data_IF_713280620898
#
_entry.id   IF_713280620898
#
_cell.length_a   1.000
_cell.length_b   1.000
_cell.length_c   1.000
_cell.angle_alpha   90.00
_cell.angle_beta   90.00
_cell.angle_gamma   90.00
#
_symmetry.space_group_name_H-M   'P 1'
#
loop_
_entity.id
_entity.type
_entity.pdbx_description
1 polymer ?
#
# COMPACT_ATOMS: atom_id res chain seq x y z
N UNK A 1 19.72 8.58 9.73
CA UNK A 1 18.95 8.28 8.76
C UNK A 1 18.02 7.59 9.35
N UNK A 2 16.75 7.84 8.72
CA UNK A 2 15.47 6.83 8.70
C UNK A 2 15.87 5.92 8.41
N UNK A 3 15.13 4.74 8.99
CA UNK A 3 14.92 3.48 8.62
C UNK A 3 14.02 3.24 7.76
N UNK A 4 12.61 3.84 8.11
CA UNK A 4 11.25 3.69 7.21
C UNK A 4 10.49 4.74 6.81
N UNK A 5 10.17 5.00 5.82
CA UNK A 5 9.66 6.12 5.00
C UNK A 5 8.41 5.69 4.93
N UNK A 6 7.18 6.61 5.58
CA UNK A 6 6.06 6.73 5.41
C UNK A 6 5.32 7.00 4.72
N UNK A 7 4.63 6.87 3.77
CA UNK A 7 3.97 7.65 2.82
C UNK A 7 2.63 7.29 2.73
N UNK A 8 1.83 8.91 2.52
CA UNK A 8 0.83 9.15 2.86
C UNK A 8 0.26 9.84 1.18
N UNK A 9 -0.42 9.29 0.27
CA UNK A 9 -0.83 9.73 -0.79
C UNK A 9 -2.67 10.56 0.07
N UNK A 10 -2.36 11.63 -0.84
CA UNK A 10 -3.53 12.43 -0.29
C UNK A 10 -4.30 13.48 -1.61
N UNK A 11 -5.32 12.84 -1.04
CA UNK A 11 -6.33 13.72 -2.14
C UNK A 11 -7.93 13.72 -1.93
N UNK A 12 -8.23 14.96 -1.11
CA UNK A 12 -9.71 15.64 -0.75
C UNK A 12 -9.62 14.34 0.57
N UNK A 13 -9.12 14.68 1.93
CA UNK A 13 -8.96 13.76 2.65
C UNK A 13 -8.68 14.58 4.20
N UNK A 14 -9.06 15.62 4.32
CA UNK A 14 -9.19 16.79 5.48
C UNK A 14 -9.88 16.44 6.63
N UNK A 15 -10.99 15.44 6.52
CA UNK A 15 -11.42 15.17 7.29
C UNK A 15 -10.62 14.02 8.52
N UNK A 16 -9.33 13.80 7.78
CA UNK A 16 -8.96 12.33 8.24
C UNK A 16 -7.43 12.35 8.74
N UNK A 17 -6.99 13.78 7.55
CA UNK A 17 -5.54 13.41 7.53
C UNK A 17 -4.81 13.77 8.74
N UNK A 18 -5.38 14.62 9.45
CA UNK A 18 -4.68 14.95 11.24
C UNK A 18 -4.58 13.63 11.48
N UNK A 19 -5.23 12.64 11.76
CA UNK A 19 -5.79 11.13 12.68
C UNK A 19 -4.40 10.57 12.29
N UNK A 20 -3.87 10.42 10.82
CA UNK A 20 -3.37 9.66 9.98
C UNK A 20 -1.81 10.18 10.46
N UNK A 21 -1.14 11.75 10.03
CA UNK A 21 -0.06 12.18 10.27
C UNK A 21 0.01 12.09 12.38
N UNK A 22 -0.74 12.17 13.19
CA UNK A 22 -0.53 12.14 14.44
C UNK A 22 -0.10 10.38 14.92
N UNK A 23 -0.82 9.67 14.04
CA UNK A 23 -0.32 8.19 13.94
C UNK A 23 1.10 8.25 13.56
N UNK A 24 1.67 8.90 12.85
CA UNK A 24 3.09 8.55 12.25
C UNK A 24 4.05 9.61 13.14
N UNK A 25 3.49 10.77 13.83
CA UNK A 25 4.22 11.96 14.81
C UNK A 25 3.99 10.46 16.07
N UNK A 26 3.49 10.02 16.61
CA UNK A 26 3.80 9.32 17.53
C UNK A 26 4.26 8.10 17.32
N UNK A 27 4.49 7.31 16.51
CA UNK A 27 5.38 6.34 16.40
C UNK A 27 6.30 6.34 17.84
N UNK A 28 6.27 4.40 18.19
CA UNK A 28 7.32 4.65 19.47
C UNK A 28 9.14 4.89 18.84
N UNK A 29 8.84 4.08 18.19
CA UNK A 29 10.24 4.31 16.59
C UNK A 29 9.79 5.82 16.05
N UNK A 30 11.75 6.27 16.16
CA UNK A 30 11.49 7.46 16.09
C UNK A 30 12.40 7.87 14.75
N UNK A 31 13.19 6.71 14.02
CA UNK A 31 14.22 7.24 13.31
C UNK A 31 13.41 6.81 11.83
N UNK A 32 12.12 7.79 11.65
CA UNK A 32 11.19 7.82 10.45
C UNK A 32 11.43 9.06 9.55
N UNK A 33 10.73 8.97 8.43
CA UNK A 33 10.47 10.19 7.40
C UNK A 33 8.89 9.95 7.05
N UNK A 34 8.07 10.84 7.03
CA UNK A 34 6.71 11.11 7.20
C UNK A 34 6.91 12.21 5.29
N UNK A 35 5.97 11.40 4.40
CA UNK A 35 6.31 12.05 3.60
C UNK A 35 4.56 12.23 2.74
N UNK A 36 4.34 13.37 2.82
CA UNK A 36 2.60 13.46 3.03
C UNK A 36 3.13 13.85 0.88
N UNK A 37 2.05 13.15 0.06
CA UNK A 37 1.76 13.60 -1.56
C UNK A 37 0.85 14.11 -1.94
N UNK A 38 0.94 15.37 -1.85
CA UNK A 38 -0.08 15.91 -2.37
C UNK A 38 -0.46 16.03 -4.00
N UNK A 39 -1.53 15.19 -3.99
CA UNK A 39 -2.06 14.78 -5.63
C UNK A 39 -2.90 15.53 -6.08
N UNK A 40 -3.00 16.85 -5.75
CA UNK A 40 -3.93 17.99 -6.30
C UNK A 40 -5.66 17.90 -5.77
N UNK A 41 -5.54 17.33 -4.87
CA UNK A 41 -6.42 17.44 -3.75
C UNK A 41 -7.59 19.47 -3.89
N UNK A 42 -8.46 19.42 -3.44
CA UNK A 42 -9.25 20.42 -4.01
C UNK A 42 -9.71 21.47 -2.48
N UNK A 43 -9.71 20.02 -1.24
CA UNK A 43 -10.02 20.55 0.40
C UNK A 43 -8.45 21.46 1.20
N UNK A 44 -8.97 21.14 2.51
CA UNK A 44 -8.22 21.41 3.37
C UNK A 44 -6.77 20.58 3.54
N UNK A 45 -6.82 19.36 3.18
CA UNK A 45 -5.90 18.29 3.71
C UNK A 45 -4.24 18.96 3.21
N UNK A 46 -4.05 19.44 2.59
CA UNK A 46 -3.08 19.82 2.45
C UNK A 46 -2.37 21.02 3.15
N UNK A 47 -3.33 21.99 3.61
CA UNK A 47 -2.93 22.90 4.49
C UNK A 47 -2.80 22.18 6.02
N UNK A 48 -3.52 21.29 6.38
CA UNK A 48 -3.40 20.59 7.49
C UNK A 48 -2.20 19.84 7.26
N UNK A 49 -1.52 19.44 6.60
CA UNK A 49 -0.88 18.78 6.72
C UNK A 49 0.94 19.61 7.12
N UNK A 50 0.22 21.15 6.54
CA UNK A 50 1.85 22.01 6.23
C UNK A 50 1.82 22.16 7.61
N UNK A 51 0.12 22.51 8.53
CA UNK A 51 0.50 22.89 9.94
C UNK A 51 1.35 21.57 10.85
N UNK A 52 1.25 20.59 10.38
CA UNK A 52 1.88 19.26 10.95
C UNK A 52 3.60 19.46 10.80
N UNK A 53 3.53 19.59 9.87
CA UNK A 53 4.93 19.81 8.86
C UNK A 53 5.64 20.87 9.23
N UNK A 54 4.90 22.48 9.95
CA UNK A 54 5.92 23.32 10.73
C UNK A 54 6.06 22.97 12.09
N UNK A 55 5.75 21.53 12.99
CA UNK A 55 5.94 21.35 13.72
C UNK A 55 6.98 19.78 14.34
N UNK A 56 7.05 19.33 13.08
CA UNK A 56 8.03 18.47 13.03
C UNK A 56 8.51 18.18 11.67
N UNK A 57 9.83 18.01 11.56
CA UNK A 57 10.76 18.11 10.72
C UNK A 57 10.96 16.67 10.10
N UNK A 58 10.39 15.85 10.56
CA UNK A 58 10.27 14.81 9.84
C UNK A 58 9.52 14.90 8.60
N UNK A 59 8.46 15.24 8.79
CA UNK A 59 7.35 15.22 7.64
C UNK A 59 7.68 16.32 6.75
N UNK A 60 7.55 15.90 4.98
CA UNK A 60 7.70 16.69 3.68
C UNK A 60 6.47 16.10 3.24
N UNK A 61 6.86 17.40 2.16
CA UNK A 61 5.20 17.33 1.53
C UNK A 61 5.97 17.47 0.22
N UNK A 62 5.38 16.90 -0.38
CA UNK A 62 5.29 16.63 -2.14
C UNK A 62 3.99 17.12 -2.88
N UNK A 63 4.42 18.16 -3.75
CA UNK A 63 2.97 18.40 -4.86
C UNK A 63 3.39 17.66 -5.92
N UNK A 64 2.32 16.91 -6.50
CA UNK A 64 2.15 16.52 -8.05
C UNK A 64 1.36 17.73 -8.84
N UNK A 65 2.14 18.06 -10.06
CA UNK A 65 1.81 19.14 -10.68
C UNK A 65 0.14 18.82 -11.69
N UNK A 66 -0.67 17.85 -11.17
CA UNK A 66 -1.41 17.10 -11.99
C UNK A 66 -2.34 15.91 -10.37
N UNK A 67 -3.56 15.86 -10.65
CA UNK A 67 -4.30 14.41 -9.95
C UNK A 67 -3.32 13.35 -10.79
N UNK A 68 -2.36 12.27 -9.96
CA UNK A 68 -1.92 11.34 -10.63
C UNK A 68 -2.44 10.07 -10.04
N UNK A 69 -3.71 10.15 -9.50
CA UNK A 69 -4.52 9.02 -9.05
C UNK A 69 -3.15 8.05 -7.76
N UNK A 70 -3.98 7.05 -7.06
CA UNK A 70 -2.95 6.44 -6.17
C UNK A 70 -1.92 5.57 -6.38
N UNK A 71 -2.22 5.02 -7.89
CA UNK A 71 -1.08 4.58 -8.06
C UNK A 71 0.25 5.07 -8.49
N UNK A 72 0.17 6.26 -8.82
CA UNK A 72 1.54 6.69 -9.24
C UNK A 72 1.65 8.09 -7.73
N UNK A 73 0.66 8.71 -7.22
CA UNK A 73 0.99 9.55 -5.78
C UNK A 73 1.96 8.49 -5.32
N UNK A 74 1.30 7.29 -4.80
CA UNK A 74 2.56 6.37 -4.55
C UNK A 74 3.75 6.29 -4.86
N UNK A 75 3.56 6.45 -6.18
CA UNK A 75 4.92 5.93 -6.96
C UNK A 75 6.05 7.37 -6.97
N UNK A 76 5.34 8.15 -6.96
CA UNK A 76 5.98 9.65 -6.62
C UNK A 76 6.45 9.83 -5.13
N UNK A 77 5.84 9.34 -3.86
CA UNK A 77 6.31 9.14 -2.49
C UNK A 77 7.47 8.29 -2.17
N UNK A 78 7.12 7.52 -3.34
CA UNK A 78 8.66 6.61 -3.17
C UNK A 78 9.93 6.87 -3.78
N UNK A 79 9.71 7.15 -4.72
CA UNK A 79 10.72 7.86 -5.21
C UNK A 79 11.82 8.90 -4.65
N UNK A 80 11.07 9.83 -3.81
CA UNK A 80 11.77 10.43 -3.13
C UNK A 80 12.12 10.54 -1.78
N UNK A 81 11.18 9.18 -1.29
CA UNK A 81 12.06 8.60 0.19
C UNK A 81 13.58 8.44 0.18
N UNK A 82 13.72 8.50 1.41
CA UNK A 82 15.18 8.31 1.57
C UNK A 82 15.77 6.49 2.60
N UNK A 83 14.55 6.77 2.98
CA UNK A 83 14.94 5.05 3.85
C UNK A 83 15.10 3.99 2.37
N UNK A 84 15.73 2.76 3.58
CA UNK A 84 15.74 1.67 2.59
C UNK A 84 14.25 0.99 3.08
N UNK A 85 13.24 1.40 3.33
CA UNK A 85 12.14 0.82 3.60
C UNK A 85 10.98 1.78 3.34
N UNK A 86 9.81 1.08 2.45
CA UNK A 86 8.44 2.41 2.76
C UNK A 86 7.76 1.41 3.09
N UNK A 87 6.68 2.27 3.45
CA UNK A 87 5.37 2.01 4.61
C UNK A 87 4.05 3.11 3.91
N UNK A 88 3.09 2.22 3.06
CA UNK A 88 2.09 3.21 2.04
C UNK A 88 1.17 3.29 3.81
N UNK A 89 0.52 4.28 4.18
CA UNK A 89 -0.38 5.14 4.23
C UNK A 89 -1.56 5.43 3.95
N UNK A 90 -3.22 4.91 3.59
CA UNK A 90 -4.05 5.54 3.37
C UNK A 90 -4.16 6.96 4.24
N UNK A 91 -4.74 7.99 3.62
CA UNK A 91 -4.53 8.89 4.50
C UNK A 91 -6.06 9.13 4.87
N UNK A 92 -6.96 8.50 5.01
CA UNK A 92 -8.11 8.11 5.73
C UNK A 92 -8.35 6.96 6.72
N UNK A 93 -6.90 6.39 6.79
CA UNK A 93 -6.83 4.82 7.95
C UNK A 93 -5.22 5.66 9.06
N UNK A 94 -4.81 5.19 9.95
CA UNK A 94 -4.31 4.79 10.71
C UNK A 94 -3.12 3.66 11.12
N UNK A 95 -1.99 4.27 11.79
CA UNK A 95 -1.06 3.21 12.60
C UNK A 95 -1.78 3.08 13.70
N UNK A 96 -1.05 1.79 14.16
CA UNK A 96 -1.10 1.64 15.61
C UNK A 96 0.53 2.08 16.13
N UNK A 97 0.73 2.76 17.27
CA UNK A 97 1.91 3.42 17.89
C UNK A 97 2.86 2.70 17.98
N UNK A 98 3.09 1.27 18.24
CA UNK A 98 4.06 0.78 17.95
C UNK A 98 4.29 -0.16 16.33
N UNK A 99 3.93 0.55 15.50
CA UNK A 99 3.49 0.04 14.34
C UNK A 99 4.94 -0.17 13.52
N UNK A 100 5.87 0.95 13.72
CA UNK A 100 7.15 0.82 13.43
C UNK A 100 8.21 0.21 13.82
N UNK A 101 8.19 -0.29 15.18
CA UNK A 101 9.35 -0.54 16.24
C UNK A 101 8.82 -2.02 16.04
N UNK A 102 7.76 -2.46 16.04
CA UNK A 102 7.68 -4.33 15.86
C UNK A 102 7.99 -4.94 14.36
N UNK A 103 8.00 -3.61 13.29
CA UNK A 103 8.43 -3.73 11.94
C UNK A 103 10.14 -3.85 11.92
N UNK A 104 10.72 -2.97 12.74
CA UNK A 104 12.21 -2.91 12.23
C UNK A 104 12.97 -3.93 13.35
N UNK A 105 12.08 -4.07 14.77
CA UNK A 105 12.45 -5.63 15.18
C UNK A 105 12.62 -7.09 14.55
N UNK A 106 11.67 -7.31 13.50
CA UNK A 106 11.78 -8.39 12.41
C UNK A 106 12.61 -8.10 11.53
N UNK A 107 12.58 -6.62 10.61
CA UNK A 107 13.80 -6.30 9.67
C UNK A 107 15.28 -6.66 10.58
N UNK A 108 15.68 -6.58 11.48
CA UNK A 108 16.75 -6.36 12.71
C UNK A 108 16.47 -8.23 12.62
N UNK A 109 15.90 -9.03 12.75
CA UNK A 109 16.21 -10.05 13.11
C UNK A 109 17.17 -11.06 12.70
N UNK A 110 17.17 -10.30 10.97
CA UNK A 110 17.94 -11.37 10.49
C UNK A 110 19.62 -11.16 10.76
N UNK A 111 20.21 -11.06 12.07
CA UNK A 111 21.45 -10.54 12.41
C UNK A 111 22.26 -11.14 11.41
N UNK A 112 23.40 -10.26 10.36
CA UNK A 112 24.61 -10.62 9.77
C UNK A 112 23.76 -11.12 8.44
N UNK A 113 22.99 -10.34 7.37
CA UNK A 113 22.89 -10.74 6.15
C UNK A 113 21.52 -10.62 5.40
N UNK A 114 20.77 -11.33 5.99
CA UNK A 114 19.45 -11.80 5.29
C UNK A 114 18.48 -10.50 5.73
N UNK A 115 18.36 -9.90 4.96
CA UNK A 115 17.86 -8.77 4.63
C UNK A 115 15.71 -8.96 3.84
N UNK A 116 14.83 -8.61 5.22
CA UNK A 116 13.46 -8.65 4.46
C UNK A 116 13.08 -7.59 3.49
N UNK A 117 12.84 -8.45 2.15
CA UNK A 117 12.46 -7.55 0.92
C UNK A 117 10.76 -7.16 1.08
N UNK A 118 10.10 -7.70 1.57
CA UNK A 118 8.57 -7.45 1.95
C UNK A 118 8.38 -8.23 3.34
N UNK A 119 7.72 -7.51 4.01
CA UNK A 119 6.53 -7.93 5.37
C UNK A 119 5.68 -7.12 5.46
N UNK A 120 4.58 -8.57 5.47
CA UNK A 120 3.72 -8.08 5.47
C UNK A 120 3.04 -8.65 6.92
N UNK A 121 1.80 -7.38 7.43
CA UNK A 121 0.98 -7.88 8.79
C UNK A 121 -0.51 -7.45 8.44
N UNK A 122 -0.86 -8.02 9.98
CA UNK A 122 -2.18 -7.89 10.35
C UNK A 122 -2.82 -6.01 10.30
N UNK A 123 -3.81 -6.33 9.88
CA UNK A 123 -4.95 -5.05 10.56
C UNK A 123 -5.86 -5.27 11.04
N UNK A 124 -6.21 -3.75 11.40
CA UNK A 124 -7.85 -3.95 11.75
C UNK A 124 -8.70 -3.31 10.88
N UNK A 125 -9.88 -3.24 10.83
CA UNK A 125 -11.38 -2.87 9.90
C UNK A 125 -11.98 -2.06 11.52
N UNK A 126 -12.03 -0.28 11.06
CA UNK A 126 -12.93 -0.33 12.14
C UNK A 126 -14.56 0.33 11.61
N UNK A 127 -15.42 -0.30 11.72
CA UNK A 127 -17.08 -0.46 11.54
C UNK A 127 -17.60 -0.20 12.97
N UNK A 128 -18.87 -1.04 13.00
CA UNK A 128 -19.72 -0.45 13.89
C UNK A 128 -19.21 -1.42 14.99
N UNK A 129 -17.79 -2.14 14.93
CA UNK A 129 -17.23 -2.99 15.58
C UNK A 129 -16.01 -3.01 15.07
N UNK A 130 -14.85 -3.09 16.35
CA UNK A 130 -13.44 -3.20 15.19
C UNK A 130 -13.23 -5.02 15.17
N UNK A 131 -12.75 -5.64 14.08
CA UNK A 131 -12.58 -6.60 13.41
C UNK A 131 -10.43 -6.49 13.11
N UNK A 132 -10.41 -7.94 13.11
CA UNK A 132 -8.91 -7.77 12.80
C UNK A 132 -8.99 -8.56 11.06
N UNK A 133 -8.85 -8.18 10.36
CA UNK A 133 -8.32 -8.28 8.63
C UNK A 133 -7.04 -9.17 8.64
N UNK A 134 -7.35 -10.45 8.70
CA UNK A 134 -6.00 -11.63 8.68
C UNK A 134 -6.18 -12.62 7.54
N UNK A 135 -4.78 -12.82 7.28
CA UNK A 135 -4.95 -14.05 5.47
C UNK A 135 -4.98 -15.69 6.24
N UNK A 136 -4.96 -15.63 8.08
CA UNK A 136 -4.39 -17.54 8.27
C UNK A 136 -3.59 -18.12 7.58
N UNK A 137 -2.48 -16.96 7.65
CA UNK A 137 -1.16 -17.64 7.67
C UNK A 137 -0.11 -17.66 9.08
N UNK A 138 0.72 -18.45 8.72
CA UNK A 138 1.35 -18.32 10.24
C UNK A 138 2.57 -18.16 10.25
N UNK A 139 2.61 -17.08 11.54
CA UNK A 139 3.48 -16.07 11.18
C UNK A 139 5.19 -16.83 11.19
N UNK A 140 5.61 -15.99 10.15
CA UNK A 140 7.09 -16.61 9.95
C UNK A 140 7.96 -16.41 8.28
N UNK A 141 8.87 -16.84 8.50
CA UNK A 141 9.48 -16.46 7.19
C UNK A 141 9.26 -17.30 5.96
N UNK A 142 9.04 -16.81 4.48
CA UNK A 142 8.59 -17.29 3.39
C UNK A 142 10.01 -16.91 2.27
N UNK A 143 10.06 -17.58 1.25
CA UNK A 143 10.75 -17.70 0.33
C UNK A 143 9.09 -16.97 -0.60
N UNK A 144 9.14 -16.55 -2.02
CA UNK A 144 8.24 -16.21 -2.71
C UNK A 144 7.23 -17.40 -2.83
N UNK A 145 8.27 -18.29 -3.33
CA UNK A 145 7.40 -19.63 -3.38
C UNK A 145 6.08 -20.28 -2.76
N UNK A 146 6.97 -20.16 -1.43
CA UNK A 146 6.16 -20.48 -0.41
C UNK A 146 5.44 -19.69 -0.24
N UNK A 147 5.61 -17.91 0.52
CA UNK A 147 4.36 -17.71 0.43
C UNK A 147 3.17 -17.40 -0.79
N UNK A 148 3.28 -17.30 -2.03
CA UNK A 148 2.46 -17.72 -2.69
C UNK A 148 1.84 -19.17 -2.59
N UNK A 149 1.95 -19.80 -2.05
CA UNK A 149 1.51 -21.42 -2.29
C UNK A 149 0.93 -21.44 -0.78
N UNK A 150 1.11 -20.36 0.45
CA UNK A 150 0.06 -20.11 1.66
C UNK A 150 -1.11 -19.21 1.07
N UNK A 151 -0.72 -18.02 0.00
CA UNK A 151 -1.66 -17.03 0.03
C UNK A 151 -2.87 -17.75 -1.30
N UNK A 152 -2.58 -19.34 -1.99
CA UNK A 152 -3.38 -19.83 -2.65
C UNK A 152 -4.64 -20.90 -2.21
N UNK A 153 -3.62 -21.14 -0.69
CA UNK A 153 -4.34 -21.79 0.05
C UNK A 153 -6.05 -20.86 0.68
N UNK A 154 -5.35 -19.76 0.71
CA UNK A 154 -6.51 -18.90 1.65
C UNK A 154 -7.38 -18.04 0.53
N UNK A 155 -6.99 -18.52 -0.81
CA UNK A 155 -8.37 -17.57 -1.70
C UNK A 155 -7.88 -16.36 -1.75
N UNK A 156 -7.44 -15.26 -0.87
CA UNK A 156 -7.64 -14.23 -0.69
C UNK A 156 -5.61 -13.74 -0.73
N UNK A 157 -5.85 -12.76 -1.91
CA UNK A 157 -4.38 -13.00 -1.52
C UNK A 157 -3.87 -11.79 -0.58
N UNK A 158 -5.19 -10.64 0.16
CA UNK A 158 -4.36 -9.57 1.30
C UNK A 158 -3.09 -8.51 -0.36
N UNK A 159 -4.10 -8.16 -1.39
CA UNK A 159 -2.97 -7.42 -2.65
C UNK A 159 -3.41 -6.01 -2.21
N UNK A 160 -3.62 -5.71 -0.78
CA UNK A 160 -3.64 -4.03 -0.29
C UNK A 160 -2.23 -3.37 -0.32
N UNK A 161 -2.29 -2.15 -0.89
CA UNK A 161 -0.03 -2.06 -0.45
C UNK A 161 -0.08 -1.47 0.91
N UNK A 162 -1.24 -0.96 1.72
CA UNK A 162 -1.54 -0.85 3.00
C UNK A 162 -0.67 -2.15 3.21
N UNK A 163 -0.61 -2.05 5.14
CA UNK A 163 -0.36 -2.50 5.90
C UNK A 163 0.88 -3.61 5.50
N UNK A 164 2.03 -3.20 4.68
CA UNK A 164 3.27 -3.90 4.75
C UNK A 164 4.19 -2.61 4.46
N UNK A 165 5.78 -3.30 5.10
CA UNK A 165 6.64 -2.98 4.69
C UNK A 165 7.38 -3.30 3.56
N UNK A 166 7.98 -2.75 2.76
CA UNK A 166 8.45 -3.02 1.68
C UNK A 166 9.92 -2.18 1.32
N UNK A 167 11.00 -3.15 0.81
CA UNK A 167 12.36 -2.35 0.11
C UNK A 167 12.00 -1.50 -0.59
N UNK A 168 12.89 -0.63 -0.64
CA UNK A 168 12.04 0.64 -1.36
C UNK A 168 12.46 0.04 -2.99
N UNK A 169 13.95 -0.54 -3.48
CA UNK A 169 14.29 -0.85 -4.90
C UNK A 169 13.40 -2.30 -4.88
N UNK A 170 12.70 -2.97 -4.27
CA UNK A 170 11.87 -4.20 -4.89
C UNK A 170 10.63 -3.09 -5.44
N UNK A 171 10.13 -2.19 -4.58
CA UNK A 171 9.44 -1.44 -5.19
C UNK A 171 9.31 -0.68 -6.37
N UNK A 172 10.19 0.12 -6.45
CA UNK A 172 10.46 0.85 -7.84
C UNK A 172 11.07 -0.16 -8.90
N UNK A 173 11.40 -1.30 -8.40
CA UNK A 173 11.96 -2.40 -9.95
C UNK A 173 10.37 -2.80 -9.94
N UNK A 174 9.53 -3.49 -8.96
CA UNK A 174 8.23 -3.74 -9.44
C UNK A 174 7.18 -2.84 -9.79
N UNK A 175 7.40 -1.57 -9.87
CA UNK A 175 6.40 -0.43 -10.55
C UNK A 175 7.07 -0.28 -11.94
N UNK A 176 8.46 -0.64 -12.10
CA UNK A 176 8.88 -0.24 -13.74
C UNK A 176 9.04 -1.58 -14.56
N UNK A 177 8.36 -2.81 -13.99
CA UNK A 177 8.28 -3.48 -14.61
C UNK A 177 6.47 -3.54 -15.12
N UNK A 178 5.78 -2.52 -15.18
CA UNK A 178 4.45 -2.54 -15.57
C UNK A 178 4.60 -1.56 -16.71
N UNK A 179 5.91 -1.35 -16.72
CA UNK A 179 5.93 -0.43 -18.17
C UNK A 179 4.72 0.34 -18.45
N UNK A 180 4.56 1.26 -17.76
CA UNK A 180 2.81 1.87 -18.19
C UNK A 180 3.68 3.31 -18.38
N UNK A 181 2.82 3.43 -19.31
CA UNK A 181 2.48 4.63 -20.20
C UNK A 181 2.30 5.80 -19.01
N UNK A 182 2.91 7.25 -19.28
CA UNK A 182 2.25 8.20 -18.75
C UNK A 182 0.98 8.90 -18.58
N UNK A 183 -0.21 8.35 -19.54
CA UNK A 183 -1.31 8.80 -19.49
C UNK A 183 -2.15 7.91 -18.40
N UNK A 184 -2.07 6.50 -18.59
CA UNK A 184 -2.13 5.56 -17.05
C UNK A 184 -2.20 6.13 -15.99
N UNK A 185 -3.47 6.87 -15.38
CA UNK A 185 -3.56 6.75 -14.00
C UNK A 185 -4.62 5.96 -13.44
N UNK A 186 -4.66 5.74 -12.39
CA UNK A 186 -5.11 4.37 -11.83
C UNK A 186 -5.71 4.11 -10.34
N UNK A 187 -6.59 4.52 -9.99
CA UNK A 187 -7.25 4.05 -8.68
C UNK A 187 -7.80 2.75 -7.89
N UNK A 188 -7.92 2.12 -8.93
CA UNK A 188 -9.24 0.62 -8.77
C UNK A 188 -8.04 0.10 -9.27
N UNK A 189 -7.95 -1.29 -8.40
CA UNK A 189 -7.30 -2.32 -8.12
C UNK A 189 -5.77 -1.84 -8.97
N UNK A 190 -5.09 -1.07 -8.26
CA UNK A 190 -3.62 -0.70 -8.55
C UNK A 190 -2.65 -1.76 -7.46
N UNK A 191 -3.55 -1.75 -6.15
CA UNK A 191 -3.36 -2.90 -5.67
C UNK A 191 -2.98 -4.37 -5.86
N UNK A 192 -3.95 -4.75 -6.95
CA UNK A 192 -3.88 -5.90 -7.33
C UNK A 192 -2.43 -6.07 -8.33
N UNK A 193 -2.44 -4.75 -9.63
CA UNK A 193 -1.65 -4.67 -9.82
C UNK A 193 -0.04 -4.66 -9.61
N UNK A 194 -0.18 -3.95 -8.60
CA UNK A 194 1.97 -4.07 -8.19
C UNK A 194 2.20 -5.40 -7.23
N UNK A 195 1.15 -5.58 -6.78
CA UNK A 195 0.65 -7.07 -5.60
C UNK A 195 2.04 -8.16 -6.35
N UNK A 196 1.86 -8.62 -7.78
CA UNK A 196 2.24 -9.58 -8.49
C UNK A 196 3.81 -9.56 -8.59
N UNK A 197 4.22 -8.21 -9.49
CA UNK A 197 5.83 -8.05 -9.58
C UNK A 197 6.57 -7.71 -8.45
N UNK A 198 5.47 -7.61 -6.90
CA UNK A 198 6.17 -7.21 -5.75
C UNK A 198 6.79 -8.97 -5.24
N UNK A 199 5.70 -9.25 -5.45
CA UNK A 199 5.50 -10.73 -4.65
C UNK A 199 6.79 -11.77 -5.73
N UNK A 200 6.73 -12.14 -6.72
CA UNK A 200 7.40 -12.39 -7.51
C UNK A 200 9.30 -11.75 -7.46
N UNK A 201 9.37 -10.43 -7.06
CA UNK A 201 10.60 -9.60 -6.80
C UNK A 201 11.33 -10.12 -5.37
N UNK A 202 10.30 -9.80 -4.18
CA UNK A 202 10.79 -10.38 -3.29
C UNK A 202 11.10 -11.57 -3.06
N UNK A 203 12.72 -12.04 -2.06
CA UNK A 203 13.10 -13.64 -2.09
C UNK A 203 13.02 -13.99 -0.75
N UNK A 204 12.84 -12.89 0.24
CA UNK A 204 12.53 -12.91 1.35
C UNK A 204 11.62 -12.33 2.41
N UNK A 205 10.57 -12.76 2.12
CA UNK A 205 9.07 -12.12 2.96
C UNK A 205 8.92 -12.97 4.52
N UNK A 206 8.56 -11.57 4.94
CA UNK A 206 8.24 -12.29 6.18
C UNK A 206 6.77 -12.12 6.49
N UNK A 207 5.64 -12.64 7.32
CA UNK A 207 4.42 -12.42 7.74
C UNK A 207 4.06 -12.22 8.92
N UNK A 208 4.19 -11.68 9.35
CA UNK A 208 3.48 -10.70 11.46
C UNK A 208 2.19 -11.14 11.34
N UNK A 209 1.65 -11.69 12.08
CA UNK A 209 0.20 -11.92 12.95
C UNK A 209 -0.52 -10.86 13.87
N UNK A 210 0.62 -9.81 14.06
CA UNK A 210 0.37 -8.85 14.91
C UNK A 210 -0.54 -7.46 13.96
N UNK A 211 -1.87 -7.03 14.28
CA UNK A 211 -2.36 -6.23 13.56
C UNK A 211 -2.13 -4.86 14.34
N UNK A 212 -1.17 -4.16 12.57
CA UNK A 212 -0.54 -2.73 13.06
C UNK A 212 -0.68 -1.92 12.47
N UNK A 213 -2.00 -1.83 11.35
CA UNK A 213 -3.01 -1.00 10.62
C UNK A 213 -4.31 -0.85 10.99
N UNK A 214 -4.44 0.23 11.22
CA UNK A 214 -6.34 0.68 11.16
C UNK A 214 -6.73 1.04 10.07
N UNK A 215 -7.06 0.30 8.99
CA UNK A 215 -8.62 1.07 7.94
C UNK A 215 -9.50 1.20 9.16
N UNK A 216 -9.95 2.69 8.28
CA UNK A 216 -11.26 3.40 8.72
C UNK A 216 -12.39 3.24 8.10
N UNK A 217 -13.08 2.64 7.67
CA UNK A 217 -14.36 2.07 6.97
C UNK A 217 -15.20 3.71 6.93
N UNK A 218 -14.91 4.54 5.55
CA UNK A 218 -15.28 5.52 5.05
C UNK A 218 -16.75 5.14 4.03
N UNK A 219 -17.74 5.61 4.62
CA UNK A 219 -18.63 5.64 3.53
C UNK A 219 -18.42 6.10 2.23
N UNK A 220 -17.53 7.67 1.92
CA UNK A 220 -17.31 8.09 0.96
C UNK A 220 -16.48 7.59 0.44
N UNK A 221 -15.58 6.31 0.94
CA UNK A 221 -14.36 5.32 0.09
C UNK A 221 -14.57 5.51 -1.25
N UNK A 222 -13.79 5.86 -2.39
CA UNK A 222 -13.65 5.58 -4.02
C UNK A 222 -13.96 4.30 -4.16
N UNK A 223 -13.95 3.39 -3.38
CA UNK A 223 -14.45 2.21 -3.50
C UNK A 223 -16.07 1.43 -3.48
N UNK A 224 -16.59 2.86 -2.86
CA UNK A 224 -17.86 2.76 -2.31
C UNK A 224 -18.86 3.78 -3.18
N UNK A 225 -18.25 4.55 -3.84
CA UNK A 225 -19.08 5.62 -4.54
C UNK A 225 -19.66 4.89 -5.83
N UNK A 226 -20.80 4.68 -5.90
CA UNK A 226 -21.88 4.26 -7.21
C UNK A 226 -21.71 5.10 -8.30
N UNK A 227 -21.25 6.45 -7.86
CA UNK A 227 -20.87 7.46 -9.18
C UNK A 227 -19.85 7.29 -10.29
N UNK A 228 -19.31 5.99 -9.51
CA UNK A 228 -17.67 6.08 -10.53
C UNK A 228 -17.69 4.54 -11.22
N UNK A 229 -18.65 4.18 -10.74
CA UNK A 229 -18.90 2.86 -11.64
C UNK A 229 -18.04 2.26 -12.95
N UNK A 230 -18.60 3.34 -14.07
CA UNK A 230 -18.00 2.97 -15.17
C UNK A 230 -16.63 3.20 -14.94
N UNK A 231 -16.40 4.35 -14.25
CA UNK A 231 -14.62 4.51 -14.18
C UNK A 231 -13.63 3.58 -13.59
N UNK A 232 -14.56 3.17 -12.49
CA UNK A 232 -14.11 1.99 -12.18
C UNK A 232 -13.89 0.11 -12.88
N UNK A 233 -14.59 0.45 -13.76
CA UNK A 233 -14.81 -0.87 -14.83
C UNK A 233 -13.94 -0.72 -15.65
N UNK A 234 -13.43 0.72 -16.15
CA UNK A 234 -12.11 0.62 -17.31
C UNK A 234 -11.24 0.80 -16.36
N UNK A 235 -11.07 1.27 -15.44
CA UNK A 235 -9.66 0.89 -15.08
C UNK A 235 -9.32 -0.13 -14.48
N UNK A 236 -10.24 -1.60 -13.82
CA UNK A 236 -10.06 -2.65 -14.25
C UNK A 236 -9.63 -3.29 -15.08
N UNK A 237 -10.09 -2.63 -16.57
CA UNK A 237 -10.21 -3.26 -17.62
C UNK A 237 -8.58 -2.69 -17.86
N UNK A 238 -8.28 -1.93 -18.19
CA UNK A 238 -6.77 -1.55 -18.04
C UNK A 238 -6.05 -2.27 -16.99
N UNK A 239 -5.91 -2.29 -16.06
CA UNK A 239 -5.53 -3.01 -15.39
C UNK A 239 -4.83 -4.65 -15.32
N UNK A 240 -6.06 -5.08 -15.87
CA UNK A 240 -6.14 -6.85 -16.88
C UNK A 240 -5.31 -6.42 -17.70
N UNK A 241 -5.30 -5.72 -18.55
CA UNK A 241 -4.54 -5.54 -19.80
C UNK A 241 -2.77 -5.23 -19.37
N UNK A 242 -2.50 -4.37 -18.29
CA UNK A 242 -1.31 -4.38 -18.21
C UNK A 242 -0.55 -5.54 -17.28
N UNK A 243 -1.45 -6.29 -16.76
CA UNK A 243 -1.04 -7.51 -16.03
C UNK A 243 -1.09 -8.49 -17.10
N UNK A 244 -1.39 -8.58 -18.49
CA UNK A 244 -1.60 -9.24 -19.13
C UNK A 244 0.10 -9.23 -19.94
N UNK A 245 0.77 -7.60 -20.17
CA UNK A 245 1.33 -7.71 -20.77
C UNK A 245 2.89 -7.86 -20.12
N UNK A 246 2.91 -7.88 -18.43
CA UNK A 246 3.88 -8.41 -18.41
C UNK A 246 4.46 -10.04 -18.73
N UNK A 247 6.14 -9.76 -18.58
CA UNK A 247 6.45 -10.51 -19.21
C UNK A 247 6.52 -11.82 -17.79
N UNK A 248 7.01 -13.53 -18.61
CA UNK A 248 7.09 -14.21 -17.16
C UNK A 248 5.92 -14.45 -16.49
N UNK A 249 4.56 -14.37 -17.34
CA UNK A 249 3.81 -14.57 -16.22
C UNK A 249 3.22 -15.90 -15.64
N UNK A 250 3.60 -17.03 -15.98
CA UNK A 250 3.40 -18.23 -15.85
C UNK A 250 3.74 -18.60 -14.01
N UNK A 251 3.03 -18.03 -13.45
CA UNK A 251 2.83 -18.22 -11.96
C UNK A 251 1.59 -18.74 -11.20
N UNK A 252 1.14 -19.17 -10.36
CA UNK A 252 0.12 -19.89 -9.79
C UNK A 252 -0.53 -18.52 -9.40
N UNK A 253 0.19 -17.96 -8.64
CA UNK A 253 -0.50 -16.30 -7.97
C UNK A 253 -0.93 -15.05 -8.77
N UNK A 254 -0.42 -15.45 -10.41
CA UNK A 254 -0.71 -14.74 -11.28
C UNK A 254 -2.26 -15.06 -11.94
N UNK A 255 -2.38 -16.00 -11.92
CA UNK A 255 -3.65 -16.62 -12.42
C UNK A 255 -4.71 -16.79 -11.29
N UNK A 256 -4.23 -16.21 -10.29
CA UNK A 256 -5.24 -16.46 -9.21
C UNK A 256 -5.83 -14.85 -9.30
N UNK A 257 -4.77 -14.04 -9.09
CA UNK A 257 -5.04 -12.05 -9.34
C UNK A 257 -5.94 -12.21 -10.60
N UNK A 258 -5.81 -12.47 -11.89
CA UNK A 258 -6.80 -12.76 -13.21
C UNK A 258 -7.88 -13.04 -12.74
N UNK A 259 -7.93 -14.13 -12.31
CA UNK A 259 -9.30 -14.73 -12.23
C UNK A 259 -10.35 -14.08 -11.07
N UNK A 260 -9.73 -13.57 -9.73
CA UNK A 260 -10.42 -12.64 -9.02
C UNK A 260 -10.98 -11.28 -9.66
N UNK A 261 -9.56 -10.71 -10.20
CA UNK A 261 -9.90 -9.26 -10.92
C UNK A 261 -11.10 -9.24 -11.61
N UNK A 262 -11.24 -10.63 -12.97
CA UNK A 262 -12.54 -11.07 -14.10
C UNK A 262 -14.04 -10.81 -12.68
N UNK A 263 -13.59 -11.57 -11.82
CA UNK A 263 -14.39 -11.68 -10.74
C UNK A 263 -15.32 -10.59 -10.44
N UNK A 264 -14.33 -9.46 -9.71
CA UNK A 264 -14.74 -8.26 -9.44
C UNK A 264 -15.50 -7.35 -10.61
N UNK A 265 -14.65 -7.34 -11.63
CA UNK A 265 -15.33 -6.40 -12.99
C UNK A 265 -16.85 -7.14 -13.60
N UNK A 266 -16.97 -8.46 -12.87
CA UNK A 266 -18.36 -9.14 -13.90
C UNK A 266 -19.59 -8.88 -13.03
N UNK A 267 -18.75 -8.63 -11.73
CA UNK A 267 -19.63 -7.62 -11.10
C UNK A 267 -20.65 -6.49 -10.54
N UNK A 268 -19.16 -5.78 -10.97
CA UNK A 268 -19.05 -4.28 -11.98
C UNK A 268 -20.39 -4.29 -12.89
N UNK A 269 -19.90 -4.79 -13.70
CA UNK A 269 -20.95 -5.16 -15.32
C UNK A 269 -22.51 -5.19 -14.83
N UNK A 270 -22.71 -6.07 -13.56
CA UNK A 270 -23.85 -6.70 -13.13
C UNK A 270 -25.14 -5.52 -12.09
N UNK A 271 -24.11 -4.62 -11.75
CA UNK A 271 -24.76 -3.80 -11.08
C UNK A 271 -25.07 -2.32 -11.90
#
# INVERSE_FOLDING_TARGET
MSQISIILPTYNVEKYIARALESCINQTFKDIEIIVVDDCGNDKSIDIAKEYASKDDRIKIIHNEENLKLLRARYEGAKVATSPYIMFLDSDDYLELNACEECIKILDMGGGGVKIDLLCFEAFITNAKKSIKKLNIKQGKYNNKEFTMQILKTKNPFWTMWAKIIKKDIYLKAFNMLNLKKEIKINMAEDALLYYPLTILSNEIFYLTQPLYTQHVNSNSITNNINSLEANIQEHKIVLNVLKSIKNKKTPLYFLIIYLLKIQLLKYEQN
#
